data_IF_926800874256
#
_entry.id   IF_926800874256
#
_cell.length_a   1.000
_cell.length_b   1.000
_cell.length_c   1.000
_cell.angle_alpha   90.00
_cell.angle_beta   90.00
_cell.angle_gamma   90.00
#
_symmetry.space_group_name_H-M   'P 1'
#
loop_
_entity.id
_entity.type
_entity.pdbx_description
1 polymer ?
#
# COMPACT_ATOMS: atom_id res chain seq x y z
N UNK A 1 7.31 -6.93 -8.00
CA UNK A 1 7.76 -6.02 -7.84
C UNK A 1 7.43 -4.59 -8.53
N UNK A 2 7.87 -4.48 -10.43
CA UNK A 2 7.52 -3.35 -10.72
C UNK A 2 6.27 -2.79 -10.90
N UNK A 3 5.16 -3.97 -11.35
CA UNK A 3 3.27 -3.43 -11.25
C UNK A 3 2.89 -3.56 -10.13
N UNK A 4 3.87 -3.54 -8.82
CA UNK A 4 3.32 -3.19 -7.16
C UNK A 4 3.82 -1.87 -7.05
N UNK A 5 5.07 -1.18 -7.56
CA UNK A 5 5.36 0.02 -7.01
C UNK A 5 4.55 1.15 -8.71
N UNK A 6 4.18 0.32 -9.54
CA UNK A 6 3.38 1.76 -10.28
C UNK A 6 1.89 1.51 -9.44
N UNK A 7 1.06 0.52 -9.21
CA UNK A 7 0.10 0.70 -8.29
C UNK A 7 0.03 1.44 -7.00
N UNK A 8 1.17 1.06 -5.98
CA UNK A 8 1.31 1.82 -5.04
C UNK A 8 1.68 3.35 -5.13
N UNK A 9 2.05 3.69 -6.26
CA UNK A 9 1.81 5.07 -6.77
C UNK A 9 3.23 5.74 -6.59
N UNK A 10 4.36 4.50 -6.69
CA UNK A 10 6.10 5.15 -7.18
C UNK A 10 6.42 6.33 -8.31
N UNK A 11 6.14 7.01 -8.23
CA UNK A 11 6.23 8.37 -9.41
C UNK A 11 7.21 8.11 -10.79
N UNK A 12 8.22 7.42 -10.77
CA UNK A 12 9.13 7.11 -11.89
C UNK A 12 9.11 5.37 -12.41
N UNK A 13 9.02 5.43 -13.73
CA UNK A 13 9.25 4.23 -14.48
C UNK A 13 10.35 3.45 -14.00
N UNK A 14 9.73 2.24 -13.43
CA UNK A 14 10.85 1.06 -13.32
C UNK A 14 11.12 -0.11 -14.50
N UNK A 15 11.80 -0.85 -14.84
CA UNK A 15 11.70 -1.82 -15.48
C UNK A 15 12.95 -2.95 -14.79
N UNK A 16 12.65 -4.21 -15.03
CA UNK A 16 14.00 -5.06 -15.01
C UNK A 16 14.86 -5.24 -15.16
N UNK A 17 14.97 -4.11 -16.51
CA UNK A 17 16.51 -3.68 -17.35
C UNK A 17 17.23 -2.82 -16.56
N UNK A 18 16.43 -2.17 -16.05
CA UNK A 18 17.44 -1.07 -14.77
C UNK A 18 18.27 -1.76 -13.72
N UNK A 19 17.86 -2.63 -13.76
CA UNK A 19 19.04 -3.49 -12.97
C UNK A 19 19.63 -5.04 -13.48
N UNK A 20 19.78 -5.05 -14.86
CA UNK A 20 21.10 -5.63 -15.21
C UNK A 20 22.40 -5.31 -15.26
N UNK A 21 22.69 -4.19 -14.55
CA UNK A 21 23.70 -3.69 -13.98
C UNK A 21 23.64 -2.99 -13.20
N UNK A 22 24.60 -2.99 -12.06
CA UNK A 22 23.96 -2.38 -11.05
C UNK A 22 23.72 -0.89 -10.60
N UNK A 23 22.72 -0.78 -10.20
CA UNK A 23 22.14 0.86 -10.35
C UNK A 23 21.73 1.24 -9.01
N UNK A 24 22.43 2.08 -8.31
CA UNK A 24 22.64 1.77 -6.83
C UNK A 24 21.45 3.31 -6.37
N UNK A 25 21.55 4.35 -7.22
CA UNK A 25 20.36 5.14 -7.78
C UNK A 25 19.14 5.00 -7.23
N UNK A 26 19.12 4.14 -8.12
CA UNK A 26 17.53 3.63 -8.55
C UNK A 26 16.90 3.06 -7.14
N UNK A 27 17.96 1.98 -6.72
CA UNK A 27 17.87 1.43 -5.21
C UNK A 27 17.50 2.16 -4.30
N UNK A 28 18.33 3.72 -3.98
CA UNK A 28 18.60 4.70 -2.93
C UNK A 28 17.43 4.88 -2.93
N UNK A 29 16.72 5.65 -4.58
CA UNK A 29 15.49 6.52 -4.46
C UNK A 29 14.52 5.70 -3.92
N UNK A 30 14.14 4.07 -3.76
CA UNK A 30 13.15 3.70 -4.42
C UNK A 30 12.77 2.91 -2.39
N UNK A 31 14.15 2.87 -1.89
CA UNK A 31 14.17 2.74 -0.46
C UNK A 31 13.96 3.66 0.28
N UNK A 32 13.93 4.92 -0.49
CA UNK A 32 13.55 6.24 0.71
C UNK A 32 12.43 6.32 0.14
N UNK A 33 11.91 6.63 -0.91
CA UNK A 33 10.43 6.22 -1.06
C UNK A 33 9.43 5.03 -0.34
N UNK A 34 10.06 4.55 -0.36
CA UNK A 34 9.51 3.14 0.67
C UNK A 34 9.20 3.85 1.79
N UNK A 35 10.57 4.18 2.74
CA UNK A 35 10.70 4.12 4.28
C UNK A 35 9.26 5.39 4.45
N UNK A 36 9.99 6.73 3.58
CA UNK A 36 8.51 7.80 3.53
C UNK A 36 6.97 7.00 3.62
N UNK A 37 6.89 5.98 2.98
CA UNK A 37 5.42 5.42 2.47
C UNK A 37 4.97 4.85 3.93
N UNK A 38 5.74 4.41 4.45
CA UNK A 38 5.87 3.76 5.99
C UNK A 38 5.68 5.10 7.10
N UNK A 39 6.26 6.25 7.30
CA UNK A 39 6.05 6.80 7.83
C UNK A 39 7.11 8.39 6.89
N UNK A 40 6.13 9.35 6.98
CA UNK A 40 6.10 10.54 6.18
C UNK A 40 6.76 11.62 7.55
N UNK A 41 6.89 11.50 8.63
CA UNK A 41 8.02 12.53 9.03
C UNK A 41 9.64 11.79 8.96
N UNK A 42 9.69 10.24 8.53
CA UNK A 42 11.20 9.95 8.17
C UNK A 42 11.59 10.86 7.02
N UNK A 43 12.78 11.41 7.13
CA UNK A 43 13.38 11.31 5.76
C UNK A 43 15.11 10.79 5.78
N UNK A 44 14.97 10.25 4.38
CA UNK A 44 16.42 10.07 4.42
C UNK A 44 17.29 10.53 3.56
N UNK A 45 18.32 11.92 4.59
CA UNK A 45 19.28 12.44 3.19
C UNK A 45 19.66 11.28 1.75
N UNK A 46 19.78 11.78 0.41
CA UNK A 46 20.01 10.43 -0.19
C UNK A 46 21.33 11.25 -0.77
N UNK A 47 22.29 10.70 0.33
CA UNK A 47 23.80 11.59 0.05
C UNK A 47 24.45 9.69 -0.07
N UNK A 48 24.65 9.61 -1.38
CA UNK A 48 25.06 8.39 -1.73
C UNK A 48 26.46 8.14 -2.64
N UNK A 49 27.25 9.86 -2.79
CA UNK A 49 28.71 9.57 -3.63
C UNK A 49 29.75 8.91 -3.18
N UNK A 50 30.01 8.75 -1.79
CA UNK A 50 30.77 7.80 -1.56
C UNK A 50 30.53 6.22 -0.78
N UNK A 51 31.52 5.34 -0.75
CA UNK A 51 31.03 4.38 -0.65
C UNK A 51 30.50 3.97 0.86
N UNK A 52 31.25 4.59 2.16
CA UNK A 52 30.77 5.02 3.04
C UNK A 52 29.24 5.63 3.19
N UNK A 53 28.82 6.97 2.40
CA UNK A 53 27.47 7.46 2.35
C UNK A 53 26.94 6.09 1.84
N UNK A 54 26.81 5.14 1.04
CA UNK A 54 26.26 4.54 -0.15
C UNK A 54 25.72 3.31 1.37
N UNK A 55 26.95 2.73 1.90
CA UNK A 55 27.01 1.86 3.47
C UNK A 55 25.87 2.66 4.31
N UNK A 56 26.14 4.05 4.66
CA UNK A 56 25.42 4.78 5.98
C UNK A 56 23.77 4.55 5.25
N UNK A 57 23.80 4.81 3.99
CA UNK A 57 22.11 5.13 3.72
C UNK A 57 21.07 3.66 3.83
N UNK A 58 22.17 2.60 3.50
CA UNK A 58 21.41 1.37 3.19
C UNK A 58 21.39 0.67 5.02
N UNK A 59 21.97 1.10 5.82
CA UNK A 59 21.98 1.02 7.39
C UNK A 59 21.15 1.73 7.36
N UNK A 60 20.44 2.96 7.10
CA UNK A 60 19.17 3.99 7.60
C UNK A 60 18.53 3.30 7.36
N UNK A 61 18.05 3.05 6.23
CA UNK A 61 16.56 2.59 5.06
C UNK A 61 16.32 1.15 5.62
N UNK A 62 17.28 0.31 6.08
CA UNK A 62 17.39 -0.95 6.60
C UNK A 62 16.33 -0.59 7.98
N UNK A 63 17.28 -0.22 8.85
CA UNK A 63 16.93 0.34 10.16
C UNK A 63 15.14 0.88 10.37
N UNK A 64 15.10 1.69 9.49
CA UNK A 64 13.43 2.16 9.22
C UNK A 64 12.34 1.09 9.02
N UNK A 65 13.04 0.52 7.86
CA UNK A 65 11.93 -0.50 7.55
C UNK A 65 11.65 -1.76 8.40
N UNK A 66 12.46 -2.05 9.36
CA UNK A 66 12.72 -2.82 10.43
C UNK A 66 11.88 -2.18 11.74
N UNK A 67 11.93 -1.04 12.24
CA UNK A 67 11.27 -0.61 12.90
C UNK A 67 10.28 -0.34 12.48
N UNK A 68 9.46 0.33 11.63
CA UNK A 68 7.83 0.30 11.41
C UNK A 68 7.53 -0.03 10.18
N UNK A 69 7.63 -1.43 9.74
CA UNK A 69 7.61 -2.25 8.65
C UNK A 69 7.74 -3.92 9.74
N UNK A 70 8.62 -3.41 10.51
CA UNK A 70 9.22 -5.18 11.21
C UNK A 70 9.66 -6.35 10.11
N UNK A 71 10.65 -5.79 8.82
CA UNK A 71 10.92 -6.48 8.08
C UNK A 71 11.99 -6.45 8.31
N UNK A 72 13.05 -7.13 8.55
CA UNK A 72 14.67 -7.33 8.65
C UNK A 72 14.59 -7.48 6.66
N UNK A 73 15.44 -6.33 6.44
CA UNK A 73 15.94 -7.07 4.84
C UNK A 73 17.45 -7.06 5.26
N UNK A 74 18.23 -7.70 4.37
CA UNK A 74 19.56 -8.50 3.80
C UNK A 74 20.29 -6.80 3.16
N UNK A 75 21.31 -5.75 4.05
CA UNK A 75 21.67 -4.67 3.33
C UNK A 75 23.09 -4.93 2.85
N UNK A 76 23.46 -6.48 2.18
CA UNK A 76 24.22 -6.62 1.60
C UNK A 76 23.76 -7.17 0.26
N UNK A 77 22.58 -7.37 0.07
CA UNK A 77 21.87 -8.00 -0.88
C UNK A 77 21.41 -6.30 -2.15
N UNK A 78 20.67 -5.31 -0.92
CA UNK A 78 20.50 -3.86 -1.18
C UNK A 78 21.79 -3.16 -1.97
N UNK A 79 22.74 -3.42 -1.24
CA UNK A 79 24.48 -2.60 -1.95
C UNK A 79 24.84 -3.02 -3.05
N UNK A 80 24.55 -4.01 -3.39
CA UNK A 80 24.89 -4.60 -5.58
C UNK A 80 24.01 -4.09 -5.76
N UNK A 81 22.72 -3.70 -5.52
CA UNK A 81 21.84 -2.77 -6.55
C UNK A 81 22.24 -3.20 -7.97
N UNK A 82 21.42 -4.95 -8.08
CA UNK A 82 21.02 -5.61 -9.23
C UNK A 82 20.01 -6.43 -8.97
N UNK A 83 19.95 -7.66 -9.86
CA UNK A 83 18.89 -8.23 -9.48
C UNK A 83 18.60 -8.66 -8.34
N UNK A 84 19.82 -9.04 -7.19
CA UNK A 84 19.63 -9.46 -5.46
C UNK A 84 18.75 -8.46 -4.54
N UNK A 85 19.23 -6.91 -4.71
CA UNK A 85 18.30 -6.09 -4.63
C UNK A 85 17.00 -5.56 -5.15
N UNK A 86 16.92 -6.02 -5.97
CA UNK A 86 15.35 -6.49 -6.72
C UNK A 86 15.01 -7.33 -5.70
N UNK A 87 15.25 -8.52 -5.81
CA UNK A 87 14.52 -9.86 -5.06
C UNK A 87 14.34 -9.01 -3.38
N UNK A 88 15.42 -7.94 -2.84
CA UNK A 88 14.98 -7.96 -1.51
C UNK A 88 13.97 -6.81 -1.02
N UNK A 89 14.05 -5.65 -2.15
CA UNK A 89 12.72 -4.75 -2.19
C UNK A 89 12.07 -4.69 -2.49
N UNK A 90 11.55 -5.95 -3.19
CA UNK A 90 10.48 -7.21 -3.40
C UNK A 90 9.27 -7.31 -2.28
N UNK A 91 10.07 -7.66 -1.12
CA UNK A 91 9.59 -7.80 0.27
C UNK A 91 8.91 -6.69 0.53
N UNK A 92 9.29 -6.03 0.36
CA UNK A 92 9.08 -4.81 1.05
C UNK A 92 7.71 -4.35 0.48
N UNK A 93 7.60 -3.67 -1.11
CA UNK A 93 6.98 -3.75 -1.43
C UNK A 93 5.61 -4.13 -1.64
N UNK A 94 5.62 -6.03 -1.62
CA UNK A 94 5.00 -6.44 -1.53
C UNK A 94 4.05 -6.63 -0.50
N UNK A 95 4.79 -6.20 0.77
CA UNK A 95 4.31 -6.33 1.88
C UNK A 95 3.28 -4.61 2.16
N UNK A 96 3.80 -3.94 1.17
CA UNK A 96 3.00 -2.74 1.40
C UNK A 96 1.37 -2.77 0.58
N UNK A 97 2.00 -3.31 -0.45
CA UNK A 97 0.63 -3.38 -1.30
C UNK A 97 -0.05 -4.28 -0.76
N UNK A 98 0.06 -5.07 0.02
CA UNK A 98 -0.84 -5.91 0.51
C UNK A 98 -1.65 -4.75 1.56
N UNK A 99 -0.97 -4.68 2.30
CA UNK A 99 -1.50 -2.97 3.05
C UNK A 99 -2.71 -2.64 2.63
N UNK A 100 -2.01 -1.60 1.64
CA UNK A 100 -2.93 -1.02 1.12
C UNK A 100 -4.19 -1.50 0.47
N UNK A 101 -4.11 -2.30 -0.16
CA UNK A 101 -4.91 -3.42 -0.64
C UNK A 101 -5.69 -3.79 0.75
N UNK A 102 -5.66 -4.22 1.14
CA UNK A 102 -6.41 -4.52 2.72
C UNK A 102 -7.34 -3.14 3.09
N UNK A 103 -6.72 -2.32 3.14
CA UNK A 103 -7.48 -0.87 3.95
C UNK A 103 -8.62 -0.68 2.45
N UNK A 104 -8.11 -0.77 1.30
CA UNK A 104 -9.37 -0.95 0.30
C UNK A 104 -10.62 -1.36 0.57
N UNK A 105 -9.89 -2.62 0.27
CA UNK A 105 -11.31 -3.84 0.60
C UNK A 105 -12.02 -3.64 2.20
N UNK A 106 -11.60 -2.96 2.98
CA UNK A 106 -12.17 -2.70 4.25
C UNK A 106 -13.05 -1.63 4.02
N UNK A 107 -12.91 -0.94 3.25
CA UNK A 107 -13.55 0.57 3.16
C UNK A 107 -14.72 0.54 2.20
N UNK A 108 -14.20 -0.20 1.01
CA UNK A 108 -15.27 -0.93 0.48
C UNK A 108 -16.33 -1.73 1.37
N UNK A 109 -16.30 -2.59 1.91
CA UNK A 109 -16.86 -3.37 2.71
C UNK A 109 -18.25 -2.54 3.72
N UNK A 110 -17.39 -1.12 4.40
CA UNK A 110 -18.04 -0.96 5.18
C UNK A 110 -18.99 0.06 4.14
N UNK A 111 -18.69 0.48 3.12
CA UNK A 111 -19.68 0.97 2.26
C UNK A 111 -20.85 -0.01 1.74
N UNK A 112 -20.33 -0.94 1.24
CA UNK A 112 -21.51 -1.86 1.22
C UNK A 112 -22.57 -2.35 2.09
N UNK A 113 -22.13 -2.49 3.15
CA UNK A 113 -22.99 -2.24 4.52
C UNK A 113 -23.80 -1.35 4.93
N UNK A 114 -23.16 -0.10 4.99
CA UNK A 114 -23.98 0.90 5.18
C UNK A 114 -25.00 0.76 4.41
N UNK A 115 -24.69 0.93 2.62
CA UNK A 115 -25.85 0.86 1.70
C UNK A 115 -26.79 -0.10 1.89
N UNK A 116 -26.90 -1.70 2.53
CA UNK A 116 -27.22 -2.46 2.75
C UNK A 116 -28.20 -2.23 3.39
N UNK A 117 -27.85 -1.83 5.06
CA UNK A 117 -28.54 -1.44 5.30
C UNK A 117 -29.68 -0.11 5.19
N UNK A 118 -29.61 0.74 4.55
CA UNK A 118 -30.42 1.87 4.22
C UNK A 118 -31.42 1.30 3.11
N UNK A 119 -30.77 -0.04 2.57
CA UNK A 119 -32.02 -0.28 1.53
C UNK A 119 -32.94 -1.12 2.28
N UNK A 120 -32.21 -2.00 3.24
CA UNK A 120 -33.08 -2.81 4.63
C UNK A 120 -33.84 -1.81 5.02
N UNK A 121 -33.79 -0.69 5.14
CA UNK A 121 -34.63 0.46 5.74
C UNK A 121 -36.04 0.82 4.97
N UNK A 122 -35.66 1.14 4.24
CA UNK A 122 -36.62 1.22 3.13
C UNK A 122 -37.89 0.62 2.63
N UNK A 123 -36.89 -0.57 2.19
CA UNK A 123 -37.82 -1.69 1.91
C UNK A 123 -38.83 -1.73 3.46
N UNK A 124 -38.38 -2.25 4.83
CA UNK A 124 -39.45 -2.14 5.62
C UNK A 124 -40.33 -0.80 5.90
N UNK A 125 -39.95 0.49 5.34
CA UNK A 125 -40.77 1.43 5.31
C UNK A 125 -42.43 1.34 4.14
N UNK A 126 -41.80 0.91 2.67
CA UNK A 126 -42.55 -0.07 1.99
C UNK A 126 -43.61 -0.55 2.11
N UNK A 127 -43.18 -1.79 3.15
CA UNK A 127 -43.69 -2.61 3.53
C UNK A 127 -45.06 -2.65 4.79
N UNK A 128 -44.47 -1.46 5.53
CA UNK A 128 -45.32 -1.08 6.47
C UNK A 128 -46.57 0.03 5.93
N UNK A 129 -45.92 0.57 4.72
CA UNK A 129 -46.78 1.63 4.24
C UNK A 129 -48.10 0.42 3.34
N UNK A 130 -47.78 -0.19 2.64
CA UNK A 130 -48.25 -1.23 2.24
C UNK A 130 -49.52 -1.96 2.94
N UNK A 131 -49.21 -1.92 4.36
CA UNK A 131 -50.26 -2.80 5.24
C UNK A 131 -51.02 -2.00 5.34
N UNK A 132 -50.82 -0.39 5.45
CA UNK A 132 -51.34 0.56 6.03
C UNK A 132 -52.77 0.90 5.10
N UNK A 133 -51.97 0.99 3.58
CA UNK A 133 -53.46 1.00 2.83
C UNK A 133 -54.27 -0.34 2.72
N UNK A 134 -53.36 -1.90 2.65
CA UNK A 134 -54.53 -2.78 2.76
C UNK A 134 -55.60 -2.70 3.73
N UNK A 135 -54.94 -2.17 4.90
CA UNK A 135 -56.37 -1.82 5.83
C UNK A 135 -57.31 -0.76 5.88
N UNK A 136 -57.00 0.10 5.10
CA UNK A 136 -57.23 1.48 4.79
C UNK A 136 -58.77 1.13 3.76
N UNK A 137 -58.51 0.38 2.49
CA UNK A 137 -59.61 -0.30 1.80
C UNK A 137 -60.53 -1.44 2.16
N UNK A 138 -60.21 -2.09 3.50
CA UNK A 138 -60.83 -3.01 3.95
C UNK A 138 -62.30 -2.55 4.65
N UNK A 139 -61.81 -1.26 5.20
CA UNK A 139 -62.83 -0.27 5.83
C UNK A 139 -63.98 0.42 5.84
N UNK A 140 -63.78 0.32 4.26
CA UNK A 140 -64.51 0.77 3.41
C UNK A 140 -65.44 0.19 2.57
N UNK A 141 -65.99 -0.77 3.37
CA UNK A 141 -67.15 -1.51 3.19
C UNK A 141 -68.10 -1.94 3.81
#
# INVERSE_FOLDING_TARGET
MVEQLRVLGYPRLVSMENFRTPNFKLIAEILEWLVHRYDAQISIPLVIETEQERAFFIKSATFYILQKARIKLNPKKLYMADGYAVQEIAVVVRNLYEITRHTSDFDQNATISSMRNIISSKISLLFNLLQIILLRTRTSL
#
